data_IF_412656169710
#
_entry.id   IF_412656169710
#
_cell.length_a   1.000
_cell.length_b   1.000
_cell.length_c   1.000
_cell.angle_alpha   90.00
_cell.angle_beta   90.00
_cell.angle_gamma   90.00
#
_symmetry.space_group_name_H-M   'P 1'
#
loop_
_entity.id
_entity.type
_entity.pdbx_description
1 polymer ?
#
# COMPACT_ATOMS: atom_id res chain seq x y z
N UNK A 1 49.80 33.77 32.49
CA UNK A 1 47.71 33.65 32.97
C UNK A 1 47.50 35.00 32.31
N UNK A 2 46.89 35.19 30.79
CA UNK A 2 45.59 36.08 30.28
C UNK A 2 44.42 36.21 30.38
N UNK A 3 43.84 37.17 31.20
CA UNK A 3 42.70 37.47 31.63
C UNK A 3 42.22 37.99 30.23
N UNK A 4 41.61 36.92 29.81
CA UNK A 4 40.41 37.27 28.60
C UNK A 4 39.51 38.34 29.40
N UNK A 5 38.99 39.49 28.71
CA UNK A 5 37.55 39.98 29.00
C UNK A 5 36.27 39.75 27.81
N UNK A 6 35.73 39.29 28.93
CA UNK A 6 34.45 39.47 28.26
C UNK A 6 34.15 40.42 27.94
N UNK A 7 33.87 41.27 27.00
CA UNK A 7 32.63 42.20 26.36
C UNK A 7 31.37 41.54 26.04
N UNK A 8 30.95 41.99 27.29
CA UNK A 8 29.17 42.11 27.23
C UNK A 8 29.08 43.14 26.36
N UNK A 9 28.42 42.83 25.09
CA UNK A 9 27.63 44.16 24.54
C UNK A 9 26.55 43.90 23.33
N UNK A 10 25.35 43.20 23.82
CA UNK A 10 24.68 42.60 22.18
C UNK A 10 24.17 43.78 21.26
N UNK A 11 24.28 43.89 20.03
CA UNK A 11 24.08 45.08 19.70
C UNK A 11 22.69 45.53 19.54
N UNK A 12 22.54 46.87 19.31
CA UNK A 12 21.07 47.69 19.54
C UNK A 12 20.25 47.23 18.00
N UNK A 13 20.61 46.36 17.18
CA UNK A 13 20.13 46.23 16.04
C UNK A 13 19.35 44.44 15.92
N UNK A 14 19.35 44.09 17.42
CA UNK A 14 18.27 43.18 17.63
C UNK A 14 17.08 43.51 17.41
N UNK A 15 16.61 42.94 16.07
CA UNK A 15 15.20 42.94 15.37
C UNK A 15 14.06 42.42 15.76
N UNK A 16 13.45 43.15 16.84
CA UNK A 16 12.23 41.80 17.45
C UNK A 16 11.16 41.45 16.63
N UNK A 17 11.13 40.70 16.03
CA UNK A 17 10.39 39.97 15.03
C UNK A 17 9.27 39.60 16.40
N UNK A 18 7.96 40.49 15.52
CA UNK A 18 6.82 40.59 15.98
C UNK A 18 5.98 39.21 15.50
N UNK A 19 6.15 38.06 16.40
CA UNK A 19 5.15 37.24 16.13
C UNK A 19 3.68 37.18 15.65
N UNK A 20 3.91 37.04 14.18
CA UNK A 20 2.21 36.78 13.57
C UNK A 20 2.08 35.53 14.07
N UNK A 21 0.70 35.47 14.88
CA UNK A 21 0.28 34.26 15.39
C UNK A 21 0.12 33.48 14.65
N UNK A 22 0.76 32.36 14.99
CA UNK A 22 1.33 30.96 14.47
C UNK A 22 -0.03 30.74 13.92
N UNK A 23 -1.29 30.74 14.49
CA UNK A 23 -2.73 29.97 13.94
C UNK A 23 -2.81 31.17 12.44
N UNK A 24 -2.38 32.37 11.87
CA UNK A 24 -3.33 32.41 11.17
C UNK A 24 -2.19 32.04 10.02
N UNK A 25 -0.88 31.82 10.14
CA UNK A 25 0.15 31.18 8.94
C UNK A 25 -0.20 30.17 9.02
N UNK A 26 -1.11 29.24 9.69
CA UNK A 26 -1.69 27.52 9.38
C UNK A 26 -2.44 28.07 8.55
N UNK A 27 -3.66 28.77 8.93
CA UNK A 27 -4.85 28.94 7.80
C UNK A 27 -4.66 29.17 6.83
N UNK A 28 -3.95 30.09 6.44
CA UNK A 28 -3.23 30.70 5.10
C UNK A 28 -2.19 29.18 4.32
N UNK A 29 -1.68 28.82 5.04
CA UNK A 29 -1.09 27.83 4.42
C UNK A 29 -1.96 26.36 4.22
N UNK A 30 -3.48 26.35 4.93
CA UNK A 30 -4.01 25.31 4.86
C UNK A 30 -4.84 26.01 3.69
N UNK A 31 -5.22 26.93 3.29
CA UNK A 31 -6.12 27.49 2.35
C UNK A 31 -5.00 27.22 0.64
N UNK A 32 -3.89 27.83 1.10
CA UNK A 32 -3.02 27.42 -0.27
C UNK A 32 -2.90 25.70 -0.45
N UNK A 33 -2.84 25.02 0.36
CA UNK A 33 -3.04 23.66 -0.30
C UNK A 33 -4.61 22.81 -0.49
N UNK A 34 -5.89 23.88 -0.46
CA UNK A 34 -6.52 22.94 -1.00
C UNK A 34 -6.87 23.72 -2.28
N UNK A 35 -6.16 25.22 -2.86
CA UNK A 35 -6.15 25.41 -4.34
C UNK A 35 -5.34 24.43 -5.31
N UNK A 36 -4.20 23.67 -4.92
CA UNK A 36 -3.58 22.91 -5.43
C UNK A 36 -3.72 21.22 -6.09
N UNK A 37 -5.39 21.34 -5.30
CA UNK A 37 -5.87 19.82 -5.63
C UNK A 37 -6.21 20.13 -7.24
N UNK A 38 -5.83 19.32 -7.83
CA UNK A 38 -6.76 19.21 -9.26
C UNK A 38 -8.08 19.03 -9.30
N UNK A 39 -8.87 20.04 -10.23
CA UNK A 39 -10.25 19.46 -10.17
C UNK A 39 -10.38 18.17 -10.24
N UNK A 40 -11.97 17.83 -9.95
CA UNK A 40 -12.20 16.58 -10.23
C UNK A 40 -12.40 15.91 -11.42
N UNK A 41 -12.25 16.99 -12.45
CA UNK A 41 -12.18 16.66 -13.67
C UNK A 41 -10.86 16.53 -14.34
N UNK A 42 -9.97 17.17 -14.15
CA UNK A 42 -8.22 17.20 -14.45
C UNK A 42 -7.85 15.63 -13.82
N UNK A 43 -8.21 15.24 -12.74
CA UNK A 43 -7.81 13.95 -12.06
C UNK A 43 -7.99 13.06 -13.00
N UNK A 44 -9.58 13.12 -13.37
CA UNK A 44 -9.92 12.18 -14.55
C UNK A 44 -9.15 12.37 -15.97
N UNK A 45 -8.51 13.21 -16.49
CA UNK A 45 -8.39 13.29 -17.67
C UNK A 45 -6.67 12.48 -17.17
N UNK A 46 -5.73 13.12 -16.13
CA UNK A 46 -4.60 12.34 -15.03
C UNK A 46 -4.42 10.93 -15.46
N UNK A 47 -5.78 9.99 -14.57
CA UNK A 47 -5.79 8.72 -14.70
C UNK A 47 -6.14 8.31 -16.33
N UNK A 48 -7.06 8.48 -17.41
CA UNK A 48 -6.84 8.50 -18.24
C UNK A 48 -5.35 8.17 -19.02
N UNK A 49 -4.65 9.35 -18.98
CA UNK A 49 -3.35 9.01 -19.58
C UNK A 49 -2.25 8.29 -19.00
N UNK A 50 -2.35 8.05 -17.46
CA UNK A 50 -1.53 6.53 -16.82
C UNK A 50 -2.13 5.40 -17.39
N UNK A 51 -3.48 5.34 -18.05
CA UNK A 51 -4.00 4.26 -18.72
C UNK A 51 -3.49 3.59 -19.91
N UNK A 52 -3.63 4.65 -20.72
CA UNK A 52 -3.08 4.72 -21.74
C UNK A 52 -1.46 4.63 -22.09
N UNK A 53 -0.72 4.28 -21.25
CA UNK A 53 1.14 4.72 -20.91
C UNK A 53 0.99 2.78 -20.41
N UNK A 54 -0.06 2.59 -19.76
CA UNK A 54 0.08 0.98 -19.20
C UNK A 54 -0.13 0.17 -20.40
N UNK A 55 -1.40 0.54 -21.32
CA UNK A 55 -1.26 -0.27 -22.52
C UNK A 55 0.06 -0.75 -23.52
N UNK A 56 0.56 0.49 -23.37
CA UNK A 56 1.59 0.38 -23.93
C UNK A 56 2.99 -0.50 -23.94
N UNK A 57 2.73 -1.08 -22.85
CA UNK A 57 4.09 -2.15 -21.81
C UNK A 57 4.25 -3.28 -21.30
N UNK A 58 2.85 -3.74 -22.61
CA UNK A 58 2.45 -5.01 -22.79
C UNK A 58 3.10 -5.95 -23.89
N UNK A 59 4.20 -5.40 -24.02
CA UNK A 59 4.90 -6.47 -25.03
C UNK A 59 6.25 -6.34 -25.16
N UNK A 60 6.90 -7.31 -23.85
CA UNK A 60 8.01 -7.87 -23.36
C UNK A 60 7.76 -9.56 -22.92
N UNK A 61 7.35 -9.99 -24.11
CA UNK A 61 7.21 -11.63 -24.07
C UNK A 61 8.79 -12.11 -24.38
N UNK A 62 9.10 -12.82 -23.29
CA UNK A 62 10.59 -13.29 -22.98
C UNK A 62 10.70 -14.41 -23.79
N UNK A 63 10.44 -14.41 -25.32
CA UNK A 63 10.19 -15.71 -26.00
C UNK A 63 11.37 -16.58 -25.16
N UNK A 64 10.94 -18.00 -24.52
CA UNK A 64 12.01 -18.60 -24.59
C UNK A 64 12.75 -18.79 -25.35
N UNK A 65 14.35 -18.73 -25.19
CA UNK A 65 15.02 -19.23 -25.03
C UNK A 65 15.50 -20.80 -24.62
N UNK A 66 15.76 -21.55 -25.50
CA UNK A 66 15.89 -23.12 -25.72
C UNK A 66 17.10 -23.46 -24.53
N UNK A 67 16.96 -24.05 -23.41
CA UNK A 67 17.14 -23.83 -21.85
C UNK A 67 18.63 -25.51 -22.44
N UNK A 68 18.78 -25.78 -22.80
CA UNK A 68 20.02 -26.90 -23.54
C UNK A 68 21.77 -26.23 -23.36
N UNK A 69 22.02 -24.62 -23.41
CA UNK A 69 23.34 -24.50 -22.71
C UNK A 69 23.72 -23.24 -22.24
N UNK A 70 23.38 -23.31 -21.02
CA UNK A 70 23.66 -22.54 -19.67
C UNK A 70 24.73 -23.54 -18.40
N UNK A 71 25.29 -24.14 -19.42
CA UNK A 71 26.17 -25.09 -18.41
C UNK A 71 27.82 -24.23 -18.57
N UNK A 72 27.86 -23.32 -17.70
CA UNK A 72 29.32 -23.07 -17.10
C UNK A 72 29.45 -21.39 -17.23
N UNK A 73 28.64 -21.27 -16.11
CA UNK A 73 28.45 -20.11 -14.65
C UNK A 73 27.63 -20.37 -13.58
N UNK A 74 27.80 -19.72 -12.61
CA UNK A 74 26.87 -19.94 -11.23
C UNK A 74 25.64 -19.23 -11.96
N UNK A 75 24.49 -20.38 -11.34
CA UNK A 75 23.02 -19.70 -11.37
C UNK A 75 23.59 -18.43 -11.31
N UNK A 76 22.09 -17.15 -11.86
CA UNK A 76 22.02 -15.59 -11.80
C UNK A 76 20.46 -16.36 -10.90
N UNK A 77 20.79 -15.65 -9.78
CA UNK A 77 18.90 -15.97 -9.27
C UNK A 77 18.19 -15.13 -9.98
N UNK A 78 17.20 -15.52 -10.38
CA UNK A 78 16.06 -14.72 -11.35
C UNK A 78 14.91 -14.55 -9.89
N UNK A 79 15.17 -12.89 -9.93
CA UNK A 79 13.68 -12.57 -9.33
C UNK A 79 11.99 -13.09 -9.61
N UNK A 80 11.69 -13.88 -8.70
CA UNK A 80 10.22 -14.26 -9.28
C UNK A 80 9.39 -14.22 -7.60
N UNK A 81 8.82 -13.00 -7.30
CA UNK A 81 7.74 -12.80 -6.41
C UNK A 81 6.65 -13.59 -6.07
N UNK A 82 5.79 -14.37 -7.35
CA UNK A 82 4.87 -15.05 -7.19
C UNK A 82 5.10 -16.58 -6.73
N UNK A 83 6.57 -17.16 -6.95
CA UNK A 83 7.41 -17.66 -6.08
C UNK A 83 7.79 -17.95 -4.98
N UNK A 84 7.90 -16.87 -4.43
CA UNK A 84 8.14 -16.16 -2.97
C UNK A 84 7.57 -17.48 -1.81
N UNK A 85 7.89 -17.88 -0.97
CA UNK A 85 6.63 -18.68 0.21
C UNK A 85 6.28 -17.52 0.72
N UNK A 86 6.77 -16.07 0.94
CA UNK A 86 5.54 -15.11 1.86
C UNK A 86 4.44 -15.24 0.86
N UNK A 87 4.48 -15.31 -0.39
CA UNK A 87 3.29 -14.47 -1.32
C UNK A 87 2.75 -15.58 -1.57
N UNK A 88 3.00 -16.84 -2.06
CA UNK A 88 2.20 -17.69 -2.06
C UNK A 88 1.97 -18.28 -0.46
N UNK A 89 2.12 -18.22 0.48
CA UNK A 89 1.64 -18.73 1.93
C UNK A 89 0.16 -17.19 1.63
N UNK A 90 0.38 -15.93 1.71
CA UNK A 90 -0.01 -14.77 1.76
C UNK A 90 -1.45 -14.87 0.44
N UNK A 91 -1.32 -15.51 -0.62
CA UNK A 91 -2.45 -15.59 -1.60
C UNK A 91 -3.14 -17.32 -0.78
N UNK A 92 -2.68 -18.34 -0.30
CA UNK A 92 -3.32 -19.13 -0.04
C UNK A 92 -4.29 -18.84 1.40
N UNK A 93 -3.93 -17.70 2.08
CA UNK A 93 -4.25 -17.15 3.29
C UNK A 93 -5.71 -16.30 3.05
N UNK A 94 -4.92 -15.50 2.23
CA UNK A 94 -6.49 -14.82 1.79
C UNK A 94 -7.50 -15.59 1.09
N UNK A 95 -7.19 -16.18 -0.02
CA UNK A 95 -8.14 -17.69 -0.67
C UNK A 95 -8.55 -18.67 0.31
N UNK A 96 -8.37 -18.34 1.06
CA UNK A 96 -9.20 -19.43 2.94
C UNK A 96 -8.30 -20.86 2.57
N UNK A 97 -7.64 -20.89 1.19
CA UNK A 97 -6.35 -22.56 0.92
C UNK A 97 -6.00 -22.82 2.45
N UNK A 98 -5.50 -24.24 2.43
CA UNK A 98 -4.72 -24.93 3.33
C UNK A 98 -3.46 -24.03 3.49
N UNK A 99 -2.31 -23.66 4.56
CA UNK A 99 -0.78 -23.35 3.93
C UNK A 99 -0.19 -24.03 4.84
N UNK A 100 0.86 -23.93 4.97
CA UNK A 100 2.05 -23.78 5.53
C UNK A 100 2.56 -22.73 6.62
N UNK A 101 2.68 -22.33 7.84
CA UNK A 101 2.83 -21.69 8.60
C UNK A 101 4.37 -21.20 8.42
N UNK A 102 5.08 -20.00 8.73
CA UNK A 102 6.68 -19.79 8.89
C UNK A 102 6.99 -20.83 9.80
N UNK A 103 6.83 -21.23 11.01
CA UNK A 103 6.91 -22.34 11.71
C UNK A 103 6.78 -23.55 11.40
N UNK A 104 6.22 -23.63 10.34
CA UNK A 104 6.00 -25.70 9.42
C UNK A 104 4.59 -25.75 9.95
N UNK A 105 3.46 -25.83 10.21
CA UNK A 105 2.54 -25.56 10.74
C UNK A 105 1.19 -25.58 9.45
N UNK A 106 1.14 -26.74 9.40
CA UNK A 106 -0.33 -26.84 8.77
C UNK A 106 -1.93 -25.48 8.98
N UNK A 107 -2.12 -24.68 8.31
CA UNK A 107 -3.53 -24.46 8.46
C UNK A 107 -4.33 -25.49 7.96
N UNK A 108 -5.22 -25.55 8.39
CA UNK A 108 -6.24 -26.07 7.47
C UNK A 108 -7.20 -25.24 6.25
N UNK A 109 -7.96 -25.16 5.72
CA UNK A 109 -8.75 -24.91 4.66
C UNK A 109 -9.62 -23.84 5.83
N UNK A 110 -10.10 -22.75 4.88
CA UNK A 110 -11.24 -22.38 5.48
C UNK A 110 -12.35 -22.63 5.20
N UNK A 111 -13.81 -22.93 5.78
CA UNK A 111 -14.70 -23.64 5.18
C UNK A 111 -15.90 -22.50 6.02
N UNK A 112 -16.93 -22.86 5.42
CA UNK A 112 -18.28 -21.75 5.07
C UNK A 112 -19.05 -22.24 6.82
N UNK A 113 -19.19 -21.77 7.35
CA UNK A 113 -19.91 -22.02 9.16
C UNK A 113 -21.68 -21.65 8.37
N UNK A 114 -22.43 -22.34 10.02
CA UNK A 114 -23.84 -22.06 9.43
C UNK A 114 -24.17 -20.51 9.28
N UNK A 115 -25.69 -20.74 8.63
CA UNK A 115 -26.20 -19.11 8.68
C UNK A 115 -25.82 -18.40 10.06
N UNK A 116 -26.22 -17.00 10.54
CA UNK A 116 -26.24 -16.43 11.98
C UNK A 116 -27.73 -16.98 11.88
N UNK A 117 -27.95 -16.77 13.20
CA UNK A 117 -29.21 -16.97 13.73
C UNK A 117 -30.13 -16.03 14.31
N UNK A 118 -30.88 -16.08 14.49
CA UNK A 118 -31.90 -14.79 14.76
C UNK A 118 -31.46 -13.99 15.67
N UNK A 119 -30.70 -14.23 16.73
CA UNK A 119 -30.08 -13.33 17.35
C UNK A 119 -28.99 -12.57 17.07
N UNK A 120 -29.20 -12.33 15.90
CA UNK A 120 -27.66 -11.72 15.16
C UNK A 120 -28.49 -9.87 15.03
N UNK A 121 -27.78 -9.78 16.08
CA UNK A 121 -27.69 -7.82 15.80
C UNK A 121 -27.64 -7.23 13.96
N UNK A 122 -26.95 -7.83 13.34
CA UNK A 122 -26.96 -7.71 11.97
C UNK A 122 -27.87 -7.98 10.99
N UNK A 123 -29.12 -9.31 11.87
CA UNK A 123 -29.40 -9.82 10.90
C UNK A 123 -28.95 -10.41 9.48
N UNK A 124 -28.27 -10.69 9.14
CA UNK A 124 -27.07 -11.12 8.41
C UNK A 124 -27.88 -12.53 7.03
N UNK A 125 -28.89 -12.84 8.07
CA UNK A 125 -29.53 -14.19 7.58
C UNK A 125 -31.18 -13.45 6.77
N UNK A 126 -31.30 -12.39 6.69
CA UNK A 126 -32.52 -11.48 6.30
C UNK A 126 -31.52 -10.58 4.99
N UNK A 127 -30.28 -10.67 4.65
CA UNK A 127 -29.49 -9.64 3.94
C UNK A 127 -28.85 -10.77 2.67
N UNK A 128 -28.25 -11.91 3.38
CA UNK A 128 -27.74 -12.56 2.51
C UNK A 128 -28.75 -14.24 2.58
N UNK A 129 -29.05 -14.75 1.52
CA UNK A 129 -29.24 -16.44 1.72
C UNK A 129 -27.87 -17.41 1.94
N UNK A 130 -28.15 -18.47 2.18
CA UNK A 130 -27.40 -19.18 2.44
C UNK A 130 -25.87 -19.74 1.09
N UNK A 131 -27.25 -19.90 0.08
CA UNK A 131 -26.74 -19.53 -1.66
C UNK A 131 -25.86 -18.55 -1.87
N UNK A 132 -26.22 -17.36 -1.62
CA UNK A 132 -25.23 -16.11 -1.50
C UNK A 132 -24.20 -15.68 -1.14
N UNK A 133 -24.17 -16.48 0.11
CA UNK A 133 -23.19 -16.67 1.36
C UNK A 133 -22.29 -17.60 0.57
N UNK A 134 -21.90 -18.36 -0.04
CA UNK A 134 -21.58 -19.71 -0.95
C UNK A 134 -20.86 -19.17 -1.82
N UNK A 135 -21.99 -18.45 -3.05
CA UNK A 135 -21.53 -17.83 -3.62
C UNK A 135 -19.96 -16.68 -3.24
N UNK A 136 -20.14 -15.92 -2.79
CA UNK A 136 -19.19 -14.90 -1.72
C UNK A 136 -18.38 -15.78 -1.67
N UNK A 137 -18.44 -17.30 -0.83
CA UNK A 137 -17.13 -17.70 -0.43
C UNK A 137 -16.13 -17.90 -1.58
N UNK A 138 -17.06 -18.68 -2.70
CA UNK A 138 -16.20 -19.22 -3.49
C UNK A 138 -15.26 -18.24 -5.13
N UNK A 139 -15.91 -16.96 -4.95
CA UNK A 139 -15.40 -16.06 -5.82
C UNK A 139 -14.29 -15.35 -5.48
N UNK A 140 -13.10 -16.11 -4.60
CA UNK A 140 -12.31 -15.63 -4.06
C UNK A 140 -10.85 -16.70 -4.21
#
# INVERSE_FOLDING_TARGET
MLKIKHKTGVPEDYIHYENQDDASIERQAEQENHDLLPRPQQRRELQKEGEAERENREDVICVDANDEDLQKGGRKRTRNPAEWKRNIQKRLKYTGKAYVSTSGKEKLAKTIGPSCGVSCALRCSSHFDDEARGTIFKGY
#
